data_IF_893801447615
#
_entry.id   IF_893801447615
#
_cell.length_a   1.000
_cell.length_b   1.000
_cell.length_c   1.000
_cell.angle_alpha   90.00
_cell.angle_beta   90.00
_cell.angle_gamma   90.00
#
_symmetry.space_group_name_H-M   'P 1'
#
loop_
_entity.id
_entity.type
_entity.pdbx_description
1 polymer ?
#
# COMPACT_ATOMS: atom_id res chain seq x y z
N UNK A 1 30.60 -54.26 -74.88
CA UNK A 1 29.87 -53.42 -74.82
C UNK A 1 29.04 -53.15 -73.60
N UNK A 2 29.49 -52.60 -72.69
CA UNK A 2 28.94 -52.34 -71.23
C UNK A 2 27.84 -51.70 -70.66
N UNK A 3 26.77 -52.03 -70.18
CA UNK A 3 25.67 -51.17 -69.96
C UNK A 3 26.25 -51.01 -68.54
N UNK A 4 26.02 -49.77 -68.56
CA UNK A 4 26.24 -48.54 -67.36
C UNK A 4 24.79 -48.24 -66.76
N UNK A 5 24.49 -48.95 -65.43
CA UNK A 5 23.23 -48.64 -64.36
C UNK A 5 23.41 -47.33 -63.85
N UNK A 6 22.76 -46.42 -64.76
CA UNK A 6 22.84 -45.19 -63.30
C UNK A 6 21.68 -45.79 -62.02
N UNK A 7 22.18 -45.40 -61.36
CA UNK A 7 21.20 -45.67 -59.71
C UNK A 7 20.79 -44.01 -59.21
N UNK A 8 20.07 -43.76 -59.86
CA UNK A 8 18.98 -42.70 -58.88
C UNK A 8 19.15 -42.83 -57.38
N UNK A 9 19.73 -42.53 -56.76
CA UNK A 9 19.81 -42.36 -55.04
C UNK A 9 19.06 -40.98 -55.04
N UNK A 10 17.79 -40.86 -54.52
CA UNK A 10 16.77 -39.74 -54.58
C UNK A 10 17.08 -39.96 -52.64
N UNK A 11 17.66 -38.65 -52.29
CA UNK A 11 18.42 -37.75 -51.26
C UNK A 11 17.10 -37.33 -50.62
N UNK A 12 16.17 -38.23 -49.67
CA UNK A 12 15.33 -36.82 -49.38
C UNK A 12 15.36 -36.53 -48.09
N UNK A 13 15.59 -35.03 -48.30
CA UNK A 13 16.29 -33.97 -47.15
C UNK A 13 14.50 -33.81 -46.27
N UNK A 14 14.85 -34.92 -45.04
CA UNK A 14 13.69 -34.26 -44.40
C UNK A 14 13.95 -33.47 -43.60
N UNK A 15 13.58 -32.07 -43.87
CA UNK A 15 13.57 -30.73 -42.88
C UNK A 15 12.76 -30.73 -41.68
N UNK A 16 13.30 -31.30 -40.30
CA UNK A 16 12.15 -30.97 -39.48
C UNK A 16 12.66 -30.03 -38.59
N UNK A 17 11.55 -29.04 -39.25
CA UNK A 17 11.21 -27.93 -38.46
C UNK A 17 11.24 -28.07 -36.76
N UNK A 18 12.10 -27.69 -36.32
CA UNK A 18 12.20 -27.19 -35.18
C UNK A 18 11.20 -26.21 -34.21
N UNK A 19 10.71 -26.12 -33.68
CA UNK A 19 9.51 -25.35 -33.35
C UNK A 19 10.25 -24.77 -32.45
N UNK A 20 11.22 -23.40 -32.51
CA UNK A 20 11.66 -22.64 -31.10
C UNK A 20 10.32 -22.71 -30.42
N UNK A 21 9.78 -23.40 -28.95
CA UNK A 21 9.04 -23.17 -28.02
C UNK A 21 9.94 -21.90 -27.21
N UNK A 22 9.64 -20.63 -27.62
CA UNK A 22 9.46 -19.84 -26.63
C UNK A 22 9.02 -20.02 -25.10
N UNK A 23 10.06 -20.79 -24.41
CA UNK A 23 9.62 -21.03 -23.21
C UNK A 23 9.78 -19.84 -22.14
N UNK A 24 8.63 -18.28 -22.69
CA UNK A 24 8.69 -17.29 -21.63
C UNK A 24 8.15 -17.97 -20.03
N UNK A 25 9.58 -18.45 -19.46
CA UNK A 25 9.41 -18.30 -18.04
C UNK A 25 8.86 -17.22 -17.68
N UNK A 26 7.60 -17.03 -17.60
CA UNK A 26 6.77 -15.84 -16.92
C UNK A 26 7.37 -16.09 -15.46
N UNK A 27 8.45 -15.34 -14.92
CA UNK A 27 9.04 -15.49 -13.28
C UNK A 27 7.19 -14.68 -12.92
N UNK A 28 6.59 -15.74 -12.57
CA UNK A 28 5.13 -15.19 -11.07
C UNK A 28 5.64 -14.44 -10.19
N UNK A 29 6.48 -13.21 -10.13
CA UNK A 29 6.69 -12.61 -9.19
C UNK A 29 5.57 -11.87 -9.15
N UNK A 30 4.22 -12.35 -8.33
CA UNK A 30 2.78 -11.20 -7.67
C UNK A 30 3.43 -10.09 -7.95
N UNK A 31 2.85 -9.29 -9.18
CA UNK A 31 2.61 -7.94 -9.43
C UNK A 31 2.14 -7.07 -8.57
N UNK A 32 2.57 -6.42 -7.81
CA UNK A 32 2.79 -5.67 -6.51
C UNK A 32 1.01 -4.96 -7.06
N UNK A 33 0.48 -5.10 -5.73
CA UNK A 33 -1.07 -4.30 -6.33
C UNK A 33 -0.85 -3.13 -5.90
N UNK A 34 -1.76 -2.03 -6.59
CA UNK A 34 -1.89 -0.92 -6.40
C UNK A 34 -1.85 0.10 -5.08
N UNK A 35 -2.44 -0.97 -4.16
CA UNK A 35 -2.10 -0.73 -2.97
C UNK A 35 -1.08 -0.76 -2.16
N UNK A 36 -0.81 -2.09 -2.30
CA UNK A 36 0.79 -1.91 -2.04
C UNK A 36 2.15 -1.22 -2.60
N UNK A 37 1.98 -1.02 -3.88
CA UNK A 37 2.60 0.13 -4.24
C UNK A 37 2.57 2.01 -3.77
N UNK A 38 1.49 1.57 -3.40
CA UNK A 38 0.94 3.06 -2.41
C UNK A 38 1.40 2.73 -0.74
N UNK A 39 1.18 1.57 -0.17
CA UNK A 39 2.43 1.55 0.94
C UNK A 39 3.50 1.65 1.09
N UNK A 40 4.41 1.25 0.35
CA UNK A 40 5.72 1.33 -0.25
C UNK A 40 5.94 2.84 -0.23
N UNK A 41 5.10 3.89 -0.87
CA UNK A 41 5.50 4.98 -0.93
C UNK A 41 5.66 5.28 0.36
N UNK A 42 4.07 5.36 0.98
CA UNK A 42 3.65 5.64 2.41
C UNK A 42 5.29 5.50 3.60
N UNK A 43 5.76 4.12 3.50
CA UNK A 43 7.31 3.97 4.28
C UNK A 43 8.21 4.70 3.76
N UNK A 44 8.54 4.89 2.55
CA UNK A 44 9.60 5.75 2.14
C UNK A 44 9.61 7.20 2.61
N UNK A 45 7.94 7.93 2.27
CA UNK A 45 7.66 9.23 2.92
C UNK A 45 8.28 9.24 4.73
N UNK A 46 7.95 8.30 5.64
CA UNK A 46 8.26 8.08 6.73
C UNK A 46 9.81 8.36 7.19
N UNK A 47 10.26 7.65 6.57
CA UNK A 47 11.77 7.48 6.12
C UNK A 47 12.71 8.93 6.26
N UNK A 48 11.78 9.65 5.07
CA UNK A 48 12.18 11.04 4.78
C UNK A 48 11.60 12.18 5.62
N UNK A 49 10.09 11.84 6.56
CA UNK A 49 10.03 12.71 7.59
C UNK A 49 11.28 12.44 8.61
N UNK A 50 11.35 11.21 9.02
CA UNK A 50 12.68 11.02 10.20
C UNK A 50 14.04 11.64 9.89
N UNK A 51 14.35 12.12 8.24
CA UNK A 51 15.70 12.64 8.32
C UNK A 51 15.17 14.03 7.90
N UNK A 52 14.14 14.69 8.42
CA UNK A 52 13.64 15.70 8.51
C UNK A 52 13.83 16.37 7.10
N UNK A 53 13.55 15.80 5.88
CA UNK A 53 13.17 15.90 4.39
C UNK A 53 11.71 16.29 4.73
N UNK A 54 11.14 17.27 4.67
CA UNK A 54 9.31 17.20 5.29
C UNK A 54 8.76 17.62 3.67
N UNK A 55 9.71 18.33 2.24
CA UNK A 55 8.87 18.61 1.49
C UNK A 55 8.76 17.11 0.49
N UNK A 56 10.03 16.65 0.60
CA UNK A 56 9.85 15.50 -0.08
C UNK A 56 9.37 14.44 0.76
N UNK A 57 9.07 13.94 1.83
CA UNK A 57 8.22 13.21 2.36
C UNK A 57 6.29 13.76 1.69
N UNK A 58 6.08 14.97 1.82
CA UNK A 58 4.97 15.08 1.88
C UNK A 58 4.25 14.70 0.22
N UNK A 59 5.40 15.60 -0.94
CA UNK A 59 5.36 14.74 -1.85
C UNK A 59 5.35 13.09 -2.33
N UNK A 60 6.14 11.94 -1.88
CA UNK A 60 5.44 10.58 -1.62
C UNK A 60 4.16 10.61 -1.25
N UNK A 61 3.65 11.27 0.10
CA UNK A 61 2.51 11.23 0.92
C UNK A 61 1.61 11.96 -0.50
N UNK A 62 1.13 12.52 -1.03
CA UNK A 62 0.45 13.09 -2.39
C UNK A 62 0.31 11.90 -3.62
N UNK A 63 1.18 11.19 -4.00
CA UNK A 63 1.95 10.37 -4.84
C UNK A 63 1.07 8.75 -4.21
N UNK A 64 0.98 8.13 -3.05
CA UNK A 64 0.78 7.25 -2.37
C UNK A 64 -0.84 7.47 -2.52
N UNK A 65 -0.91 8.67 -2.22
CA UNK A 65 -2.80 9.10 -1.95
C UNK A 65 -3.43 9.23 -3.22
N UNK A 66 -2.49 9.46 -4.69
CA UNK A 66 -3.51 8.97 -6.25
C UNK A 66 -3.41 7.92 -6.26
N UNK A 67 -2.63 6.66 -5.55
CA UNK A 67 -2.30 5.60 -5.71
C UNK A 67 -3.18 4.64 -4.97
N UNK A 68 -3.53 5.46 -3.74
CA UNK A 68 -4.94 4.78 -3.17
C UNK A 68 -6.24 5.18 -3.72
N UNK A 69 -6.32 6.25 -4.49
CA UNK A 69 -7.65 7.12 -5.18
C UNK A 69 -7.91 5.79 -5.98
N UNK A 70 -6.90 5.11 -6.89
CA UNK A 70 -7.63 4.12 -7.92
C UNK A 70 -7.68 2.76 -7.21
N UNK A 71 -7.17 2.35 -5.86
CA UNK A 71 -7.49 0.94 -5.63
C UNK A 71 -8.45 1.10 -4.80
N UNK A 72 -8.99 2.14 -4.48
CA UNK A 72 -10.50 2.67 -3.47
C UNK A 72 -11.56 2.51 -4.74
N UNK A 73 -11.33 2.91 -5.86
CA UNK A 73 -12.15 2.54 -6.95
C UNK A 73 -12.42 1.52 -7.52
N UNK A 74 -11.54 0.02 -7.05
CA UNK A 74 -11.67 -1.22 -7.63
C UNK A 74 -12.33 -1.87 -6.11
N UNK A 75 -11.99 -1.20 -5.06
CA UNK A 75 -12.64 -1.97 -3.29
C UNK A 75 -12.80 -0.63 -2.48
N UNK A 76 -14.13 -0.08 -2.88
CA UNK A 76 -14.81 0.89 -1.46
C UNK A 76 -15.08 0.09 -0.70
N UNK A 77 -15.11 -0.86 -0.24
CA UNK A 77 -15.30 -1.65 1.48
C UNK A 77 -14.35 -1.77 2.12
N UNK A 78 -13.34 -1.61 1.59
CA UNK A 78 -11.88 -1.89 2.42
C UNK A 78 -11.11 -1.11 3.29
N UNK A 79 -10.94 -0.89 4.56
CA UNK A 79 -10.71 -0.04 5.60
C UNK A 79 -9.47 0.40 5.68
N UNK A 80 -8.39 -0.92 4.99
CA UNK A 80 -7.32 -0.54 4.92
C UNK A 80 -6.76 1.17 3.98
N UNK A 81 -7.57 0.70 2.82
CA UNK A 81 -7.26 1.90 1.87
C UNK A 81 -7.77 2.91 2.20
N UNK A 82 -8.75 2.86 3.13
CA UNK A 82 -8.93 4.09 3.60
C UNK A 82 -8.53 4.96 5.28
N UNK A 83 -7.99 3.84 5.90
CA UNK A 83 -6.91 4.41 6.68
C UNK A 83 -5.60 5.01 5.98
N UNK A 84 -5.25 4.28 4.84
CA UNK A 84 -4.22 4.93 4.40
C UNK A 84 -4.49 6.41 3.67
N UNK A 85 -5.45 6.33 3.05
CA UNK A 85 -6.19 7.59 2.35
C UNK A 85 -6.12 8.57 3.45
N UNK A 86 -6.87 8.19 4.76
CA UNK A 86 -6.81 9.31 5.56
C UNK A 86 -5.43 9.78 6.36
N UNK A 87 -4.32 8.44 6.55
CA UNK A 87 -3.39 8.66 7.11
C UNK A 87 -2.17 9.80 5.61
N UNK A 88 -2.34 9.56 4.48
CA UNK A 88 -1.39 10.44 3.37
C UNK A 88 -2.39 11.62 3.61
N UNK A 89 -3.70 11.95 3.74
CA UNK A 89 -4.44 12.96 3.46
C UNK A 89 -3.63 14.31 5.01
N UNK A 90 -3.78 13.58 5.98
CA UNK A 90 -3.08 14.11 7.09
C UNK A 90 -1.49 14.22 7.05
N UNK A 91 -0.90 13.89 6.94
CA UNK A 91 0.55 13.68 7.11
C UNK A 91 0.91 14.89 5.69
N UNK A 92 -0.42 15.81 4.74
CA UNK A 92 -0.05 16.76 4.02
C UNK A 92 -0.94 17.79 4.70
N UNK A 93 -1.56 17.73 5.33
CA UNK A 93 -2.13 18.52 6.55
C UNK A 93 -3.70 18.87 6.38
N UNK A 94 -4.46 18.62 5.89
CA UNK A 94 -5.82 18.06 5.09
C UNK A 94 -6.78 17.19 6.44
N UNK A 95 -6.72 18.03 7.65
CA UNK A 95 -7.19 17.18 8.61
C UNK A 95 -8.32 16.80 8.41
N UNK A 96 -9.17 17.98 7.97
CA UNK A 96 -11.04 17.86 7.87
C UNK A 96 -11.30 16.29 6.36
N UNK A 97 -10.42 16.72 5.65
CA UNK A 97 -10.79 15.11 4.98
C UNK A 97 -9.89 14.09 5.33
N UNK A 98 -8.98 14.36 5.94
CA UNK A 98 -8.67 12.93 6.66
C UNK A 98 -9.44 12.15 7.58
N UNK A 99 -10.15 13.07 8.48
CA UNK A 99 -11.34 12.79 9.47
C UNK A 99 -12.16 11.75 8.71
N UNK A 100 -12.74 12.55 7.51
CA UNK A 100 -14.04 11.81 6.28
C UNK A 100 -13.54 10.45 6.12
N UNK A 101 -12.44 10.15 5.68
CA UNK A 101 -11.24 8.41 5.18
C UNK A 101 -11.70 7.80 6.79
N UNK A 102 -11.18 8.41 7.50
CA UNK A 102 -11.56 7.57 9.29
C UNK A 102 -12.60 7.01 9.68
N UNK A 103 -13.29 8.17 9.31
CA UNK A 103 -15.16 7.96 9.90
C UNK A 103 -15.57 7.23 9.33
N UNK A 104 -15.20 6.74 7.35
CA UNK A 104 -15.49 5.86 6.36
C UNK A 104 -15.41 4.38 7.30
N UNK A 105 -14.03 4.74 7.19
CA UNK A 105 -13.73 3.20 7.15
C UNK A 105 -13.95 2.45 8.66
N UNK A 106 -14.02 3.55 10.24
CA UNK A 106 -14.81 2.97 10.46
C UNK A 106 -16.19 2.35 10.63
N UNK A 107 -17.17 2.73 9.75
CA UNK A 107 -18.62 2.70 9.34
C UNK A 107 -17.97 1.39 8.84
N UNK A 108 -17.32 0.28 8.36
CA UNK A 108 -16.73 -0.47 7.52
C UNK A 108 -16.36 -1.38 8.52
N UNK A 109 -15.16 -1.27 9.46
CA UNK A 109 -14.83 -1.94 10.72
C UNK A 109 -14.72 -0.75 11.86
N UNK A 110 -15.30 -0.57 13.00
CA UNK A 110 -15.22 -0.02 13.99
C UNK A 110 -13.82 -0.32 14.97
N UNK A 111 -13.94 -1.40 15.13
CA UNK A 111 -12.81 -1.69 15.80
C UNK A 111 -11.34 -1.90 15.07
N UNK A 112 -10.96 -1.35 14.22
CA UNK A 112 -9.84 -1.23 12.86
C UNK A 112 -8.60 -0.28 13.89
N UNK A 113 -7.38 -1.27 14.05
CA UNK A 113 -6.39 -0.55 14.92
C UNK A 113 -6.20 0.80 14.54
N UNK A 114 -5.29 0.54 12.90
CA UNK A 114 -4.95 1.81 13.04
C UNK A 114 -5.66 2.28 12.52
N UNK A 115 -7.29 2.46 12.12
CA UNK A 115 -7.93 3.70 12.16
C UNK A 115 -8.05 4.08 13.00
N UNK A 116 -8.45 3.69 14.17
CA UNK A 116 -8.63 4.31 15.40
C UNK A 116 -7.70 4.89 15.95
N UNK A 117 -6.26 4.29 16.25
CA UNK A 117 -4.87 4.93 16.07
C UNK A 117 -5.09 6.31 15.53
N UNK A 118 -5.24 6.21 13.92
CA UNK A 118 -4.35 7.77 13.42
C UNK A 118 -5.55 8.71 13.62
N UNK A 119 -7.14 8.29 13.79
CA UNK A 119 -7.86 9.38 14.28
C UNK A 119 -7.50 9.99 15.48
N UNK A 120 -6.99 9.57 16.32
CA UNK A 120 -6.87 9.32 17.57
C UNK A 120 -5.78 10.47 17.45
N UNK A 121 -4.95 10.23 17.09
CA UNK A 121 -3.61 11.33 16.36
C UNK A 121 -4.13 12.41 15.85
N UNK A 122 -5.07 12.24 14.72
CA UNK A 122 -5.54 13.98 14.29
C UNK A 122 -6.34 14.51 15.52
N UNK A 123 -6.90 13.57 16.13
CA UNK A 123 -7.56 14.22 17.19
C UNK A 123 -6.87 15.34 18.28
N UNK A 124 -5.67 14.73 18.73
CA UNK A 124 -4.35 15.22 19.55
C UNK A 124 -3.79 16.32 18.54
N UNK A 125 -3.59 16.36 17.03
CA UNK A 125 -3.32 17.41 16.31
C UNK A 125 -4.21 18.72 16.51
N UNK A 126 -5.47 18.52 16.60
CA UNK A 126 -6.31 19.66 16.45
C UNK A 126 -7.06 19.71 18.07
N UNK A 127 -6.54 19.49 18.97
CA UNK A 127 -6.90 19.74 20.30
C UNK A 127 -8.13 18.80 20.60
N UNK A 128 -8.63 18.33 20.10
CA UNK A 128 -9.86 17.02 20.61
C UNK A 128 -9.33 16.02 21.15
N UNK A 129 -8.71 16.02 22.82
CA UNK A 129 -8.14 15.13 23.16
C UNK A 129 -9.28 14.14 23.98
N UNK A 130 -10.35 14.76 24.21
CA UNK A 130 -11.42 13.65 24.83
C UNK A 130 -11.72 12.63 23.64
N UNK A 131 -12.38 12.91 22.54
CA UNK A 131 -12.32 11.94 21.41
C UNK A 131 -11.16 11.29 21.01
N UNK A 132 -9.41 11.88 21.11
CA UNK A 132 -8.82 10.98 21.23
C UNK A 132 -8.40 9.55 22.41
N UNK A 133 -8.94 9.88 23.64
CA UNK A 133 -9.29 9.10 24.08
C UNK A 133 -10.33 8.20 23.95
N UNK A 134 -11.24 8.71 23.53
CA UNK A 134 -12.24 7.46 23.02
C UNK A 134 -12.16 6.28 21.89
N UNK A 135 -10.89 6.93 21.25
CA UNK A 135 -10.26 5.74 20.36
C UNK A 135 -9.39 5.11 21.18
N UNK A 136 -8.33 5.86 21.90
CA UNK A 136 -7.75 4.66 23.11
C UNK A 136 -8.83 3.84 23.70
N UNK A 137 -9.60 4.25 24.12
CA UNK A 137 -10.70 3.05 24.96
C UNK A 137 -11.19 1.74 23.85
N UNK A 138 -11.57 1.95 22.57
CA UNK A 138 -11.63 0.93 21.63
C UNK A 138 -10.75 0.12 21.14
N UNK A 139 -9.02 0.43 21.30
CA UNK A 139 -7.83 -0.27 21.46
C UNK A 139 -7.71 -1.11 22.54
N UNK A 140 -8.04 -0.92 24.17
CA UNK A 140 -7.60 -0.88 25.26
C UNK A 140 -7.63 -2.81 24.69
N UNK A 141 -8.07 -3.21 24.20
CA UNK A 141 -8.27 -5.05 24.60
C UNK A 141 -7.67 -5.43 23.25
N UNK A 142 -7.29 -4.85 22.25
CA UNK A 142 -6.63 -4.96 20.79
C UNK A 142 -5.12 -5.87 21.13
N UNK A 143 -4.50 -6.01 22.20
CA UNK A 143 -3.29 -6.49 22.55
C UNK A 143 -2.31 -6.25 21.19
N UNK A 144 -2.09 -5.18 21.38
CA UNK A 144 -1.39 -4.06 19.80
C UNK A 144 -0.97 -3.08 20.19
N UNK A 145 -0.13 -2.63 19.23
CA UNK A 145 1.24 -1.15 19.19
C UNK A 145 0.19 -0.39 19.41
N UNK A 146 -0.36 -0.04 18.57
CA UNK A 146 -1.30 1.13 18.01
C UNK A 146 -1.86 1.90 19.75
N UNK A 147 -2.24 0.71 20.70
CA UNK A 147 -2.95 1.35 21.96
C UNK A 147 -1.58 1.82 22.78
N UNK A 148 -0.35 1.60 22.69
CA UNK A 148 0.53 1.90 23.38
C UNK A 148 1.06 3.51 22.74
N UNK A 149 0.93 3.78 21.51
CA UNK A 149 1.04 4.49 20.06
C UNK A 149 0.42 5.71 20.65
N UNK A 150 -1.02 5.24 20.05
CA UNK A 150 -2.12 6.69 20.87
C UNK A 150 -1.87 6.56 22.34
N UNK A 151 -1.66 5.93 23.42
CA UNK A 151 -1.73 6.00 24.48
C UNK A 151 -0.30 7.48 24.85
N UNK A 152 1.30 7.04 24.00
CA UNK A 152 2.14 8.04 24.36
C UNK A 152 1.77 9.39 23.53
N UNK A 153 1.33 9.59 22.43
CA UNK A 153 0.99 10.64 21.90
C UNK A 153 -0.17 11.34 22.58
N UNK A 154 -1.14 10.52 23.35
CA UNK A 154 -1.98 11.94 24.23
C UNK A 154 -1.57 11.90 25.43
N UNK A 155 -0.46 11.38 26.21
CA UNK A 155 0.21 11.78 27.30
C UNK A 155 1.41 13.00 26.94
N UNK A 156 1.31 13.04 26.08
CA UNK A 156 3.17 13.88 25.64
C UNK A 156 2.14 15.39 24.29
N UNK A 157 0.82 15.00 24.10
CA UNK A 157 0.34 16.06 23.80
C UNK A 157 0.82 16.29 22.11
N UNK A 158 0.87 15.27 21.03
CA UNK A 158 2.13 14.86 20.35
C UNK A 158 3.48 15.44 20.27
N UNK A 159 3.99 15.82 21.32
CA UNK A 159 5.44 16.33 21.64
C UNK A 159 6.28 15.36 21.24
N UNK A 160 5.84 13.69 21.81
CA UNK A 160 6.73 12.68 20.34
C UNK A 160 6.05 12.09 19.68
N UNK A 161 6.47 12.17 18.47
CA UNK A 161 6.54 10.97 17.72
C UNK A 161 7.23 10.22 17.14
N UNK A 162 7.11 8.70 17.34
CA UNK A 162 7.98 7.73 16.95
C UNK A 162 8.41 7.52 15.25
#
# INVERSE_FOLDING_TARGET
MKKITILLISLFLSTTLMAAGSDSSSSDTPKASIYDDAVKLVKRAGKLEKKQKLDKAKKLYAKAFSKLEKAYKSDKKNPDILNYMGFTTRKVGNFDQAEKFYLEGLKIKPNHNGINEYLGELYVQTDRIDKAKERLEVLKNCNCEEYGELELIIKTRGSKVY
#
